data_IF_268408584493
#
_entry.id   IF_268408584493
#
_cell.length_a   1.000
_cell.length_b   1.000
_cell.length_c   1.000
_cell.angle_alpha   90.00
_cell.angle_beta   90.00
_cell.angle_gamma   90.00
#
_symmetry.space_group_name_H-M   'P 1'
#
loop_
_entity.id
_entity.type
_entity.pdbx_description
1 polymer ?
#
# COMPACT_ATOMS: atom_id res chain seq x y z
N UNK A 1 -1.48 0.97 8.09
CA UNK A 1 -1.10 1.08 7.04
C UNK A 1 0.61 0.75 6.25
N UNK A 2 0.62 2.53 6.44
CA UNK A 2 2.39 2.89 5.91
C UNK A 2 3.37 2.30 5.91
N UNK A 3 3.19 2.04 7.20
CA UNK A 3 4.84 1.20 7.54
C UNK A 3 4.85 -0.35 7.27
N UNK A 4 3.98 -0.93 7.12
CA UNK A 4 3.55 -2.19 6.56
C UNK A 4 3.61 -2.48 5.29
N UNK A 5 3.50 -1.61 4.01
CA UNK A 5 3.15 -1.40 2.85
C UNK A 5 4.78 -1.01 2.64
N UNK A 6 5.74 -0.39 3.33
CA UNK A 6 7.15 0.27 2.94
C UNK A 6 7.68 -1.57 3.42
N UNK A 7 7.59 -1.74 4.55
CA UNK A 7 8.21 -3.22 4.71
C UNK A 7 7.94 -3.90 3.52
N UNK A 8 6.65 -4.29 3.60
CA UNK A 8 6.53 -5.21 1.97
C UNK A 8 7.11 -5.04 0.72
N UNK A 9 7.48 -4.04 0.11
CA UNK A 9 7.97 -3.12 -0.54
C UNK A 9 9.57 -3.87 -0.50
N UNK A 10 9.98 -2.78 0.86
CA UNK A 10 11.67 -3.29 0.79
C UNK A 10 11.91 -5.01 0.72
N UNK A 11 10.95 -5.87 1.66
CA UNK A 11 10.26 -7.49 1.11
C UNK A 11 10.89 -7.64 -0.33
N UNK A 12 10.11 -7.12 -1.37
CA UNK A 12 9.94 -7.47 -2.21
C UNK A 12 11.40 -7.63 -3.24
N UNK A 13 12.42 -7.07 -2.50
CA UNK A 13 13.04 -6.60 -3.21
C UNK A 13 13.32 -5.34 -4.30
N UNK A 14 12.01 -4.86 -4.56
CA UNK A 14 11.72 -3.67 -5.15
C UNK A 14 11.61 -2.08 -4.79
N UNK A 15 12.59 -1.37 -5.50
CA UNK A 15 12.51 0.37 -5.28
C UNK A 15 10.94 0.91 -5.37
N UNK A 16 10.41 1.69 -4.77
CA UNK A 16 9.04 2.06 -4.24
C UNK A 16 8.48 2.72 -5.90
N UNK A 17 9.99 3.23 -6.68
CA UNK A 17 9.71 3.57 -8.01
C UNK A 17 9.46 2.81 -8.90
N UNK A 18 10.00 1.46 -9.07
CA UNK A 18 9.78 0.02 -9.35
C UNK A 18 8.25 -0.28 -9.55
N UNK A 19 7.88 -0.31 -7.90
CA UNK A 19 6.48 -0.78 -7.34
C UNK A 19 5.29 0.30 -8.22
N UNK A 20 5.42 1.56 -7.72
CA UNK A 20 4.68 2.45 -8.78
C UNK A 20 4.55 2.76 -9.67
N UNK A 21 5.76 2.12 -11.14
CA UNK A 21 5.81 2.00 -11.97
C UNK A 21 4.84 0.62 -12.71
N UNK A 22 5.38 -0.61 -12.05
CA UNK A 22 4.25 -1.80 -12.18
C UNK A 22 3.23 -1.78 -11.86
N UNK A 23 2.65 -1.08 -11.38
CA UNK A 23 1.02 -0.68 -10.22
C UNK A 23 0.16 -0.13 -11.31
N UNK A 24 0.86 0.51 -12.17
CA UNK A 24 0.44 1.49 -13.05
C UNK A 24 0.10 3.32 -12.54
N UNK A 25 0.97 3.70 -11.36
CA UNK A 25 0.70 4.85 -10.57
C UNK A 25 1.47 5.71 -11.30
N UNK A 26 0.51 7.12 -11.46
CA UNK A 26 1.14 8.01 -11.43
C UNK A 26 2.73 8.18 -10.66
N UNK A 27 3.74 9.12 -11.27
CA UNK A 27 5.07 9.45 -10.42
C UNK A 27 4.55 10.27 -9.13
N UNK A 28 5.04 9.72 -8.41
CA UNK A 28 4.82 10.30 -7.29
C UNK A 28 4.06 10.19 -6.15
N UNK A 29 2.74 9.07 -6.57
CA UNK A 29 1.73 8.79 -5.79
C UNK A 29 1.65 8.17 -4.94
N UNK A 30 2.76 7.22 -5.19
CA UNK A 30 3.09 6.09 -3.72
C UNK A 30 4.36 6.74 -3.11
N UNK A 31 4.70 7.80 -3.76
CA UNK A 31 5.87 8.38 -2.67
C UNK A 31 5.22 9.22 -1.51
N UNK A 32 4.26 9.99 -2.15
CA UNK A 32 2.95 10.99 -1.38
C UNK A 32 2.39 9.82 -0.35
N UNK A 33 1.64 9.08 -0.48
CA UNK A 33 1.62 8.30 0.51
C UNK A 33 1.92 7.29 1.14
N UNK A 34 3.23 6.90 1.31
CA UNK A 34 4.27 6.84 1.92
C UNK A 34 4.99 7.87 2.72
N UNK A 35 4.90 9.15 2.64
CA UNK A 35 5.56 10.00 3.25
C UNK A 35 4.23 10.81 4.01
N UNK A 36 3.20 10.35 4.10
CA UNK A 36 1.72 10.50 4.59
C UNK A 36 1.22 12.34 4.12
N UNK A 37 1.62 12.56 3.28
CA UNK A 37 1.07 13.72 2.27
C UNK A 37 -0.46 13.43 1.49
N UNK A 38 -0.31 12.15 1.22
CA UNK A 38 -1.92 11.55 0.54
C UNK A 38 -1.97 10.84 1.77
N UNK A 39 -3.80 11.04 2.07
CA UNK A 39 -4.10 10.20 3.32
C UNK A 39 -4.15 8.19 2.62
N UNK A 40 -5.09 8.54 1.34
CA UNK A 40 -5.78 7.48 0.88
C UNK A 40 -4.70 6.63 0.17
N UNK A 41 -5.00 5.41 -0.72
CA UNK A 41 -5.13 5.26 -1.69
C UNK A 41 -5.96 4.72 -2.14
N UNK A 42 -6.58 4.88 -3.85
CA UNK A 42 -7.99 4.38 -3.94
C UNK A 42 -8.01 2.78 -4.21
N UNK A 43 -8.93 2.17 -4.13
CA UNK A 43 -9.18 0.23 -3.97
C UNK A 43 -8.64 0.07 -5.41
N UNK A 44 -8.32 0.25 -6.17
CA UNK A 44 -8.04 -0.37 -7.54
C UNK A 44 -6.20 -0.41 -7.52
N UNK A 45 -6.07 0.64 -7.32
CA UNK A 45 -4.33 0.82 -6.62
C UNK A 45 -4.14 0.03 -5.07
N UNK A 46 -5.08 -0.24 -4.54
CA UNK A 46 -4.59 -1.45 -3.30
C UNK A 46 -4.41 -2.92 -4.08
N UNK A 47 -5.78 -3.39 -5.05
CA UNK A 47 -5.69 -4.51 -5.48
C UNK A 47 -4.55 -4.89 -6.70
N UNK A 48 -3.97 -3.71 -7.39
CA UNK A 48 -2.96 -3.83 -7.73
C UNK A 48 -1.12 -3.66 -7.54
N UNK A 49 -1.68 -3.30 -5.82
CA UNK A 49 -0.43 -3.57 -4.82
C UNK A 49 -0.29 -4.48 -4.31
N UNK A 50 -1.14 -5.62 -4.31
CA UNK A 50 -1.53 -6.26 -2.89
C UNK A 50 -1.23 -7.95 -4.29
N UNK A 51 -1.78 -7.56 -5.56
CA UNK A 51 -0.87 -8.86 -7.01
C UNK A 51 0.64 -8.65 -6.79
N UNK A 52 0.87 -7.66 -7.21
CA UNK A 52 2.54 -7.08 -7.47
C UNK A 52 3.26 -7.62 -6.26
N UNK A 53 2.87 -7.33 -5.09
CA UNK A 53 3.69 -7.42 -3.77
C UNK A 53 3.44 -9.01 -3.25
N UNK A 54 2.06 -9.91 -3.81
CA UNK A 54 1.92 -11.13 -3.89
C UNK A 54 1.38 -11.41 -2.43
N UNK A 55 0.32 -10.38 -1.93
CA UNK A 55 0.06 -10.43 -0.90
C UNK A 55 -1.17 -10.08 -0.77
N UNK A 56 -2.28 -10.99 0.46
CA UNK A 56 -3.79 -10.45 0.73
C UNK A 56 -3.98 -8.95 0.45
N UNK A 57 -5.10 -8.56 -0.44
CA UNK A 57 -5.50 -7.09 -0.34
C UNK A 57 -5.66 -6.37 1.13
N UNK A 58 -6.24 -7.36 2.04
CA UNK A 58 -6.75 -7.15 3.44
C UNK A 58 -5.79 -7.12 4.05
N UNK A 59 -4.58 -7.36 4.22
CA UNK A 59 -3.48 -6.21 4.28
C UNK A 59 -3.32 -5.11 4.81
N UNK A 60 -3.82 -4.26 3.50
CA UNK A 60 -3.62 -3.12 3.64
C UNK A 60 -4.95 -2.18 4.34
N UNK A 61 -5.73 -3.21 4.71
CA UNK A 61 -7.00 -2.62 5.52
C UNK A 61 -6.50 -2.34 7.19
N UNK A 62 -7.13 -0.85 7.72
CA UNK A 62 -6.63 -0.60 8.82
C UNK A 62 -7.26 -1.40 9.43
N UNK A 63 -6.91 -2.17 10.72
CA UNK A 63 -7.32 -2.69 12.24
C UNK A 63 -8.58 -1.31 12.36
N UNK A 64 -9.83 -1.51 12.60
CA UNK A 64 -10.55 -0.80 12.97
C UNK A 64 -10.67 -1.15 14.19
N UNK A 65 -10.24 -0.56 15.45
CA UNK A 65 -10.38 -1.38 16.81
C UNK A 65 -12.02 -1.14 17.12
N UNK A 66 -13.04 -2.05 16.33
CA UNK A 66 -14.51 -1.85 16.90
C UNK A 66 -15.00 -3.44 16.72
N UNK A 67 -14.18 -4.30 17.17
CA UNK A 67 -14.72 -5.58 17.91
C UNK A 67 -14.58 -4.58 19.57
N UNK A 68 -15.09 -4.40 20.51
CA UNK A 68 -15.37 -3.82 21.22
C UNK A 68 -17.18 -4.17 21.34
N UNK A 69 -17.48 -5.13 21.71
CA UNK A 69 -18.31 -6.10 21.25
C UNK A 69 -19.41 -5.32 23.09
N UNK A 70 -20.02 -4.36 22.83
CA UNK A 70 -20.30 -3.93 24.60
C UNK A 70 -21.73 -4.52 24.53
#
# INVERSE_FOLDING_TARGET
MRNKLKNLINQSGKSVYQVQTEAGMNSGSLYRFLDGKTKEINLSVAFKLADLLGVDVNEFREETDNDQVS
#
